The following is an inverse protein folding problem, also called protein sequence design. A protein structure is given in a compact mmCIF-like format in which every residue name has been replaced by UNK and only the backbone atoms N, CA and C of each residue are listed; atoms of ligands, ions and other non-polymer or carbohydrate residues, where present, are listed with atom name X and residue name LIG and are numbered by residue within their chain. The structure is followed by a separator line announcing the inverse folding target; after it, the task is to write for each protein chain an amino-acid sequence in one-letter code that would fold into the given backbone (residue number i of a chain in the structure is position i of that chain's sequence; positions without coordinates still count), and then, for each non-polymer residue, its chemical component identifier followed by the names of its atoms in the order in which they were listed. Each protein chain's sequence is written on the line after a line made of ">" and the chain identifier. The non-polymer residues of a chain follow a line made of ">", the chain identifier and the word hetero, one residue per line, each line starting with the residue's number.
data_IF_197022230936
#
_entry.id   IF_197022230936
#
_cell.length_a   1.000
_cell.length_b   1.000
_cell.length_c   1.000
_cell.angle_alpha   90.00
_cell.angle_beta   90.00
_cell.angle_gamma   90.00
#
_symmetry.space_group_name_H-M   'P 1'
#
loop_
_entity.id
_entity.type
_entity.pdbx_description
1 polymer ?
#
# COMPACT_ATOMS: atom_id res chain seq x y z
N UNK A 1 9.79 14.81 13.70
CA UNK A 1 9.59 13.45 14.11
C UNK A 1 10.67 12.25 13.31
N UNK A 2 11.35 11.49 14.14
CA UNK A 2 12.00 10.02 13.77
C UNK A 2 12.04 9.57 12.08
N UNK A 3 10.52 9.15 11.76
CA UNK A 3 9.76 9.18 10.36
C UNK A 3 9.97 10.34 9.30
N UNK A 4 9.93 11.34 9.64
CA UNK A 4 10.14 12.70 8.69
C UNK A 4 11.64 12.83 8.59
N UNK A 5 12.29 12.51 9.45
CA UNK A 5 14.00 12.65 9.54
C UNK A 5 14.28 10.96 8.13
N UNK A 6 13.99 10.14 8.50
CA UNK A 6 14.48 8.74 7.57
C UNK A 6 13.81 9.38 6.15
N UNK A 7 12.23 9.58 5.99
CA UNK A 7 11.95 10.22 4.52
C UNK A 7 13.09 11.18 3.87
N UNK A 8 13.74 12.13 4.70
CA UNK A 8 14.54 12.87 3.88
C UNK A 8 15.85 12.49 3.70
N UNK A 9 15.74 11.51 3.98
CA UNK A 9 17.25 10.20 3.70
C UNK A 9 17.42 9.30 2.57
N UNK A 10 16.49 8.90 2.68
CA UNK A 10 15.81 8.17 1.17
C UNK A 10 16.88 8.82 0.45
N UNK A 11 17.49 7.67 -0.17
CA UNK A 11 18.13 7.70 -1.60
C UNK A 11 17.43 6.75 -2.52
N UNK A 12 17.98 6.93 -4.01
CA UNK A 12 17.64 5.91 -5.62
C UNK A 12 18.12 4.60 -4.92
N UNK A 13 16.43 3.51 -4.59
CA UNK A 13 16.80 2.22 -4.67
C UNK A 13 16.99 2.05 -2.72
N UNK A 14 17.02 2.97 -2.19
CA UNK A 14 17.13 2.75 -0.68
C UNK A 14 18.34 2.38 -0.31
N UNK A 15 19.37 2.48 -0.90
CA UNK A 15 20.70 2.17 -0.30
C UNK A 15 21.16 2.15 0.97
N UNK A 16 20.15 2.99 1.83
CA UNK A 16 20.83 3.31 3.04
C UNK A 16 19.84 2.48 3.81
N UNK A 17 18.99 1.92 3.37
CA UNK A 17 17.92 0.48 4.52
C UNK A 17 16.32 1.64 4.91
N UNK A 18 16.81 3.11 4.66
CA UNK A 18 15.69 4.05 5.44
C UNK A 18 14.21 2.89 5.40
N UNK A 19 13.43 2.23 5.06
CA UNK A 19 12.70 1.81 4.39
C UNK A 19 12.17 0.85 5.68
N UNK A 20 13.41 -0.24 5.94
CA UNK A 20 13.26 -1.30 6.94
C UNK A 20 13.30 0.01 8.49
N UNK A 21 14.18 0.30 8.57
CA UNK A 21 14.35 1.53 10.08
C UNK A 21 12.93 2.01 10.26
N UNK A 22 12.42 2.90 9.36
CA UNK A 22 10.94 3.54 9.28
C UNK A 22 9.86 2.61 10.08
N UNK A 23 10.32 1.21 9.09
CA UNK A 23 9.16 0.33 9.57
C UNK A 23 9.22 -0.55 10.81
N UNK A 24 10.13 -0.82 11.20
CA UNK A 24 10.80 -1.36 12.97
C UNK A 24 10.40 0.14 13.72
N UNK A 25 10.17 1.07 13.85
CA UNK A 25 9.91 2.19 14.14
C UNK A 25 8.69 2.34 14.37
N UNK A 26 7.98 2.25 12.64
CA UNK A 26 6.29 2.35 12.97
C UNK A 26 5.75 1.14 13.38
N UNK A 27 5.82 0.21 13.31
CA UNK A 27 5.58 -1.06 14.02
C UNK A 27 5.39 -0.56 15.60
N UNK A 28 5.98 -0.51 16.05
CA UNK A 28 6.23 -0.53 17.54
C UNK A 28 5.48 0.48 18.07
N UNK A 29 5.72 1.80 17.28
CA UNK A 29 4.51 3.00 17.91
C UNK A 29 3.22 2.66 17.58
N UNK A 30 2.73 1.99 16.84
CA UNK A 30 1.20 1.75 16.53
C UNK A 30 0.65 0.49 17.57
N UNK A 31 1.24 -0.59 17.69
CA UNK A 31 1.05 -2.00 18.04
C UNK A 31 1.98 -2.56 19.38
N UNK A 32 2.80 -1.35 19.65
CA UNK A 32 3.74 -1.71 21.24
C UNK A 32 4.72 -2.35 20.68
N UNK A 33 5.76 -2.10 21.35
CA UNK A 33 6.94 -2.50 21.85
C UNK A 33 7.79 -4.27 21.43
N UNK A 34 6.71 -4.90 22.02
CA UNK A 34 6.30 -6.22 21.49
C UNK A 34 5.99 -6.89 20.43
N UNK A 35 5.47 -6.03 19.56
CA UNK A 35 5.12 -6.44 17.98
C UNK A 35 5.92 -6.53 17.33
N UNK A 36 5.58 -7.49 16.48
CA UNK A 36 6.11 -8.02 15.37
C UNK A 36 5.55 -8.24 14.51
N UNK A 37 5.78 -7.51 13.09
CA UNK A 37 5.25 -7.79 12.01
C UNK A 37 5.56 -9.49 11.39
N UNK A 38 4.68 -10.59 11.10
CA UNK A 38 5.43 -11.47 11.42
C UNK A 38 4.10 -11.91 9.94
N UNK A 39 4.02 -12.24 8.71
CA UNK A 39 3.50 -12.84 7.31
C UNK A 39 2.47 -14.07 7.83
N UNK A 40 3.05 -14.49 8.77
CA UNK A 40 2.18 -15.95 9.26
C UNK A 40 1.56 -16.39 10.72
N UNK A 41 1.73 -15.09 11.22
CA UNK A 41 0.99 -14.97 12.10
C UNK A 41 -0.39 -14.68 12.63
N UNK A 42 -1.47 -14.89 13.11
CA UNK A 42 -2.58 -14.67 13.39
C UNK A 42 -2.61 -13.06 14.36
N UNK A 43 -4.12 -12.96 14.31
CA UNK A 43 -4.20 -11.68 15.21
C UNK A 43 -4.14 -10.05 13.53
N UNK A 44 -3.80 -9.57 14.40
CA UNK A 44 -3.74 -7.95 13.78
C UNK A 44 -2.57 -8.38 12.49
N UNK A 45 -1.86 -9.65 12.45
CA UNK A 45 -0.68 -9.29 11.47
C UNK A 45 -1.65 -10.21 10.02
N UNK A 46 -2.30 -11.06 10.43
CA UNK A 46 -3.43 -11.50 9.40
C UNK A 46 -4.57 -10.51 8.81
N UNK A 47 -5.05 -9.53 9.62
CA UNK A 47 -5.69 -8.34 9.58
C UNK A 47 -5.13 -7.82 8.83
N UNK A 48 -3.93 -7.00 8.87
CA UNK A 48 -3.18 -6.53 7.73
C UNK A 48 -2.81 -7.07 6.51
N UNK A 49 -2.25 -8.00 6.53
CA UNK A 49 -2.20 -9.27 5.27
C UNK A 49 -3.60 -8.72 4.56
N UNK A 50 -4.64 -9.44 5.19
CA UNK A 50 -6.17 -9.20 4.18
C UNK A 50 -6.26 -7.71 3.47
N UNK A 51 -6.14 -6.81 4.46
CA UNK A 51 -6.41 -5.85 3.84
C UNK A 51 -5.02 -5.23 2.56
N UNK A 52 -4.42 -5.64 2.79
CA UNK A 52 -2.69 -5.61 1.99
C UNK A 52 -3.25 -6.31 0.57
N UNK A 53 -3.67 -7.32 0.46
CA UNK A 53 -4.12 -8.64 -0.75
C UNK A 53 -5.33 -7.59 -0.93
N UNK A 54 -6.49 -6.95 -0.34
CA UNK A 54 -7.73 -6.33 -1.11
C UNK A 54 -6.74 -5.08 -1.97
N UNK A 55 -5.98 -4.09 -1.49
CA UNK A 55 -5.30 -2.96 -2.30
C UNK A 55 -4.50 -3.83 -3.26
N UNK A 56 -3.44 -4.80 -2.96
CA UNK A 56 -2.66 -5.28 -4.21
C UNK A 56 -3.37 -5.65 -5.19
N UNK A 57 -4.88 -6.63 -4.67
CA UNK A 57 -5.39 -7.31 -5.64
C UNK A 57 -5.83 -5.69 -6.78
N UNK A 58 -6.31 -4.62 -5.94
CA UNK A 58 -7.05 -3.43 -7.02
C UNK A 58 -5.61 -2.86 -7.68
N UNK A 59 -5.37 -2.34 -7.00
CA UNK A 59 -3.92 -2.28 -8.01
C UNK A 59 -3.56 -3.68 -8.77
N UNK A 60 -3.33 -4.84 -8.64
CA UNK A 60 -2.91 -5.19 -9.93
C UNK A 60 -4.40 -5.80 -11.48
N UNK A 61 -5.09 -5.74 -11.03
CA UNK A 61 -5.77 -5.20 -11.55
C UNK A 61 -5.86 -3.95 -12.08
N UNK A 62 -5.92 -2.76 -12.31
CA UNK A 62 -5.74 -1.75 -12.76
C UNK A 62 -4.13 -1.60 -13.81
N UNK A 63 -3.36 -2.15 -13.37
CA UNK A 63 -2.02 -2.31 -14.23
C UNK A 63 -2.35 -3.05 -15.42
N UNK A 64 -3.00 -4.29 -15.18
CA UNK A 64 -3.65 -5.29 -16.59
C UNK A 64 -4.46 -4.30 -17.37
N UNK A 65 -5.59 -3.62 -16.55
CA UNK A 65 -6.24 -3.08 -17.28
C UNK A 65 -5.83 -1.75 -18.27
N UNK A 66 -4.95 -1.18 -18.00
CA UNK A 66 -4.00 0.00 -18.68
C UNK A 66 -3.12 -1.07 -19.46
N UNK A 67 -2.70 -2.07 -19.87
CA UNK A 67 -2.03 -2.73 -20.63
C UNK A 67 -0.47 -3.11 -20.34
N UNK A 68 -0.46 -2.83 -18.64
CA UNK A 68 0.86 -3.30 -18.23
C UNK A 68 0.70 -4.76 -17.49
N UNK A 69 1.96 -5.12 -17.66
CA UNK A 69 2.18 -6.60 -17.27
C UNK A 69 2.75 -6.38 -15.57
N UNK A 70 1.66 -6.80 -14.51
CA UNK A 70 1.95 -6.83 -13.50
C UNK A 70 3.05 -7.47 -12.74
N UNK A 71 3.91 -8.31 -13.19
CA UNK A 71 5.34 -8.73 -12.83
C UNK A 71 6.57 -8.05 -13.03
N UNK A 72 6.01 -6.77 -14.06
CA UNK A 72 7.77 -6.15 -14.15
C UNK A 72 7.66 -4.84 -13.62
N UNK A 73 8.11 -5.34 -12.11
CA UNK A 73 8.52 -4.18 -11.01
C UNK A 73 9.10 -3.04 -11.57
N UNK A 74 9.28 -2.57 -10.58
CA UNK A 74 10.34 -0.70 -11.11
C UNK A 74 11.52 -1.16 -10.40
N UNK A 75 11.45 -1.67 -9.19
CA UNK A 75 12.41 -1.96 -8.34
C UNK A 75 12.61 -3.82 -7.64
N UNK A 76 11.20 -3.91 -7.82
CA UNK A 76 11.68 -5.67 -7.04
C UNK A 76 11.51 -6.50 -8.05
N UNK A 77 12.66 -7.24 -8.07
CA UNK A 77 12.41 -8.47 -9.49
C UNK A 77 12.56 -9.45 -8.93
N UNK A 78 11.55 -10.33 -8.32
CA UNK A 78 11.15 -11.68 -8.35
C UNK A 78 11.13 -12.44 -9.16
N UNK A 79 11.07 -13.98 -9.84
CA UNK A 79 10.33 -14.57 -10.66
C UNK A 79 9.53 -15.40 -10.23
N UNK A 80 9.58 -15.66 -9.06
CA UNK A 80 8.59 -16.27 -8.16
C UNK A 80 7.08 -15.23 -8.11
N UNK A 81 7.10 -14.21 -7.84
CA UNK A 81 6.56 -13.18 -7.53
C UNK A 81 5.69 -12.22 -9.03
N UNK A 82 4.42 -12.83 -9.54
CA UNK A 82 3.80 -12.47 -10.14
C UNK A 82 3.03 -10.90 -10.68
N UNK A 83 3.53 -10.59 -9.28
CA UNK A 83 2.72 -9.08 -8.67
C UNK A 83 3.72 -7.80 -8.42
N UNK A 84 5.05 -8.23 -9.16
CA UNK A 84 6.06 -7.00 -8.26
C UNK A 84 5.81 -5.89 -8.11
N UNK A 85 5.18 -5.42 -9.45
CA UNK A 85 4.48 -3.98 -10.04
C UNK A 85 3.35 -3.31 -9.31
N UNK A 86 2.84 -4.36 -8.50
CA UNK A 86 1.38 -4.21 -7.76
C UNK A 86 1.89 -4.05 -6.59
N UNK A 87 3.14 -4.74 -5.88
CA UNK A 87 4.20 -4.35 -4.37
C UNK A 87 4.56 -3.25 -4.33
N UNK A 88 5.39 -2.62 -5.98
CA UNK A 88 5.54 -1.80 -6.03
C UNK A 88 5.34 0.16 -5.78
N UNK A 89 3.64 0.11 -6.68
CA UNK A 89 2.86 0.76 -6.46
C UNK A 89 1.53 0.88 -5.30
N UNK A 90 1.75 -0.06 -4.78
CA UNK A 90 0.90 -0.01 -3.80
C UNK A 90 1.37 0.63 -2.34
N UNK A 91 2.72 0.73 -2.44
CA UNK A 91 3.39 1.01 -0.97
C UNK A 91 2.70 2.31 -0.50
N UNK A 92 2.28 3.28 -1.34
CA UNK A 92 1.86 4.83 -0.29
C UNK A 92 0.41 4.46 -0.09
N UNK A 93 -0.03 3.55 -0.13
CA UNK A 93 -1.64 2.90 0.48
C UNK A 93 -1.63 2.15 1.69
N UNK A 94 -0.45 1.56 2.01
CA UNK A 94 -0.69 0.87 2.99
C UNK A 94 -0.91 1.71 4.22
N UNK A 95 -0.37 3.11 4.27
CA UNK A 95 -0.79 3.75 5.62
C UNK A 95 -2.51 3.85 5.85
N UNK A 96 -3.44 3.43 4.97
CA UNK A 96 -5.04 3.70 4.61
C UNK A 96 -5.16 2.25 5.30
N UNK A 97 -5.00 1.87 4.59
CA UNK A 97 -4.97 -0.11 5.59
C UNK A 97 -4.60 0.06 7.06
N UNK A 98 -2.83 -0.20 7.17
CA UNK A 98 -3.13 0.27 8.75
C UNK A 98 -3.99 1.11 9.54
N UNK A 99 -4.14 2.22 9.21
CA UNK A 99 -5.21 3.15 9.99
C UNK A 99 -6.54 1.77 9.90
N UNK A 100 -7.02 1.66 9.45
CA UNK A 100 -8.40 0.54 9.75
C UNK A 100 -7.73 -0.30 10.36
N UNK A 101 -6.92 -1.07 10.18
CA UNK A 101 -6.58 -2.24 11.00
C UNK A 101 -6.24 -1.78 12.40
N UNK A 102 -5.61 -0.54 12.67
CA UNK A 102 -5.42 -0.28 14.12
C UNK A 102 -6.90 0.63 14.56
N UNK A 103 -7.75 1.15 13.89
CA UNK A 103 -8.78 1.25 14.55
C UNK A 103 -9.38 0.28 15.06
N UNK A 104 -9.65 -1.08 14.20
CA UNK A 104 -10.32 -2.15 14.63
C UNK A 104 -9.40 -2.97 15.84
N UNK A 105 -8.14 -3.11 15.73
CA UNK A 105 -7.17 -3.12 16.74
C UNK A 105 -7.72 -2.65 18.25
N UNK A 106 -7.74 -1.38 17.94
CA UNK A 106 -7.93 -0.24 19.45
C UNK A 106 -9.20 -0.48 19.99
N UNK A 107 -10.37 -1.55 19.20
CA UNK A 107 -11.51 -2.19 19.70
C UNK A 107 -11.65 -3.66 20.32
N UNK A 108 -10.34 -4.24 19.71
CA UNK A 108 -10.13 -5.59 20.37
C UNK A 108 -8.67 -5.88 20.01
N UNK A 109 -8.03 -6.09 21.01
CA UNK A 109 -6.54 -6.04 20.60
C UNK A 109 -6.57 -7.69 20.47
N UNK A 110 -7.77 -8.43 20.43
CA UNK A 110 -7.02 -10.20 20.25
C UNK A 110 -7.97 -10.01 18.93
N UNK A 111 -8.38 -9.44 18.23
CA UNK A 111 -9.07 -9.56 16.78
C UNK A 111 -8.86 -10.52 15.74
N UNK A 112 -9.32 -11.11 15.26
CA UNK A 112 -9.59 -12.15 14.26
C UNK A 112 -10.00 -11.74 12.66
N UNK A 113 -9.75 -12.51 11.98
CA UNK A 113 -10.34 -12.20 10.43
C UNK A 113 -12.10 -13.12 10.36
N UNK A 114 -12.42 -12.14 10.61
CA UNK A 114 -13.87 -12.11 10.44
C UNK A 114 -15.20 -11.59 9.35
N UNK A 115 -15.78 -11.67 8.55
CA UNK A 115 -16.61 -11.03 7.68
C UNK A 115 -16.95 -9.70 7.93
N UNK A 116 -17.22 -9.10 9.88
CA UNK A 116 -17.07 -7.66 10.00
C UNK A 116 -16.02 -6.62 9.75
N UNK A 117 -14.95 -7.87 10.27
CA UNK A 117 -13.46 -7.05 10.31
C UNK A 117 -13.01 -6.87 8.88
N UNK A 118 -13.41 -7.67 7.62
CA UNK A 118 -13.04 -6.93 6.07
C UNK A 118 -13.76 -6.11 5.44
N UNK A 119 -15.21 -5.82 6.18
CA UNK A 119 -16.09 -4.84 5.77
C UNK A 119 -15.63 -3.56 5.46
N UNK A 120 -14.51 -3.17 6.55
CA UNK A 120 -14.05 -1.73 6.10
C UNK A 120 -13.31 -1.82 5.24
N UNK A 121 -12.14 -2.98 4.74
CA UNK A 121 -11.01 -2.88 3.74
C UNK A 121 -11.36 -3.07 2.34
N UNK A 122 -12.90 -3.43 2.47
CA UNK A 122 -13.66 -3.35 0.84
C UNK A 122 -14.19 -2.01 0.73
N UNK A 123 -14.44 -1.50 1.73
CA UNK A 123 -15.42 -0.11 1.37
C UNK A 123 -14.13 0.94 0.92
N UNK A 124 -13.21 0.68 1.03
CA UNK A 124 -11.84 1.17 1.23
C UNK A 124 -12.01 1.60 -0.33
N UNK A 125 -12.18 0.66 -1.69
CA UNK A 125 -12.38 0.61 -2.79
C UNK A 125 -13.23 1.48 -3.43
N UNK A 126 -14.21 2.20 -2.30
CA UNK A 126 -15.09 2.48 -2.91
C UNK A 126 -14.98 4.29 -2.62
N UNK A 127 -13.86 4.33 -1.69
CA UNK A 127 -13.68 5.42 -0.82
C UNK A 127 -13.75 6.68 -1.64
N UNK A 128 -14.25 8.31 -1.78
CA UNK A 128 -14.14 9.07 -2.43
C UNK A 128 -12.21 9.70 -1.72
N UNK A 129 -11.53 10.04 -2.67
CA UNK A 129 -10.27 10.54 -2.82
C UNK A 129 -9.99 11.70 -3.72
N UNK A 130 -8.96 12.46 -3.39
CA UNK A 130 -8.28 12.87 -3.88
C UNK A 130 -7.33 12.90 -4.97
N UNK A 131 -7.74 13.49 -6.37
CA UNK A 131 -6.61 12.68 -7.33
C UNK A 131 -6.66 13.85 -8.59
N UNK A 132 -5.53 14.66 -8.78
CA UNK A 132 -5.61 15.90 -9.08
C UNK A 132 -6.70 16.76 -8.50
N UNK A 133 -7.32 17.60 -9.25
CA UNK A 133 -8.23 18.32 -9.02
C UNK A 133 -9.78 17.95 -8.56
N UNK A 134 -10.20 16.74 -8.88
CA UNK A 134 -11.47 15.94 -8.62
C UNK A 134 -11.58 14.81 -7.66
N UNK A 135 -12.45 14.96 -7.03
CA UNK A 135 -12.93 13.92 -6.13
C UNK A 135 -13.25 12.02 -6.96
N UNK A 136 -12.92 11.25 -6.51
CA UNK A 136 -13.34 9.88 -7.46
C UNK A 136 -13.76 9.07 -6.31
N UNK A 137 -13.79 7.42 -6.72
CA UNK A 137 -13.62 6.70 -6.01
C UNK A 137 -11.65 6.14 -6.17
N UNK A 138 -11.29 5.54 -5.18
CA UNK A 138 -10.22 4.98 -5.24
C UNK A 138 -9.35 3.86 -6.24
N UNK A 139 -10.87 3.52 -6.47
CA UNK A 139 -10.62 2.35 -7.58
C UNK A 139 -10.11 3.07 -8.78
N UNK A 140 -11.37 3.94 -9.17
CA UNK A 140 -10.97 4.95 -10.20
C UNK A 140 -10.14 5.78 -10.43
N UNK A 141 -9.46 6.31 -9.51
CA UNK A 141 -8.17 6.52 -9.14
C UNK A 141 -7.01 6.33 -9.62
N UNK A 142 -7.08 4.95 -9.25
CA UNK A 142 -5.96 4.30 -9.51
C UNK A 142 -5.88 3.72 -11.15
N UNK A 143 -6.93 3.60 -11.65
CA UNK A 143 -7.07 3.51 -13.12
C UNK A 143 -6.63 4.53 -13.82
N UNK A 144 -6.22 5.71 -13.27
CA UNK A 144 -5.97 7.14 -13.48
C UNK A 144 -3.92 7.38 -13.12
N UNK A 145 -4.33 6.62 -12.08
CA UNK A 145 -2.46 6.31 -12.00
C UNK A 145 -1.78 5.52 -12.93
N UNK A 146 -2.59 4.52 -13.24
CA UNK A 146 -1.95 3.36 -14.31
C UNK A 146 -1.83 4.34 -15.35
N UNK A 147 -2.48 5.20 -16.16
CA UNK A 147 -2.73 5.50 -17.33
C UNK A 147 -1.46 6.82 -16.94
N UNK A 148 -1.19 7.14 -16.16
CA UNK A 148 0.07 8.57 -15.77
C UNK A 148 1.42 7.42 -15.48
N UNK A 149 0.98 6.39 -15.06
CA UNK A 149 2.32 5.47 -15.14
C UNK A 149 2.86 4.85 -16.55
N UNK A 150 1.78 4.69 -17.07
CA UNK A 150 2.11 3.96 -18.84
C UNK A 150 2.46 5.52 -19.62
N UNK A 151 1.85 6.57 -19.59
CA UNK A 151 2.63 7.40 -19.92
C UNK A 151 4.21 8.11 -19.93
N UNK A 152 4.67 7.52 -18.32
CA UNK A 152 5.53 7.85 -18.10
C UNK A 152 6.41 6.91 -18.76
N UNK A 153 6.22 5.77 -19.35
CA UNK A 153 7.00 5.01 -19.54
C UNK A 153 7.43 5.52 -20.72
N UNK A 154 6.37 6.01 -21.88
CA UNK A 154 6.67 6.52 -22.96
C UNK A 154 7.04 7.66 -22.89
N UNK A 155 7.55 8.44 -21.76
CA UNK A 155 8.49 10.09 -21.91
C UNK A 155 6.90 11.12 -22.53
N UNK A 156 5.91 10.67 -21.84
CA UNK A 156 5.13 11.84 -22.34
C UNK A 156 4.86 12.63 -20.91
N UNK A 157 5.62 12.02 -19.73
CA UNK A 157 4.89 12.96 -18.55
C UNK A 157 6.44 12.43 -17.83
N UNK A 158 6.87 13.15 -16.63
CA UNK A 158 8.37 13.30 -15.82
C UNK A 158 7.47 12.53 -14.42
N UNK A 159 6.14 12.78 -14.38
CA UNK A 159 5.16 13.02 -12.92
C UNK A 159 4.33 11.62 -12.96
N UNK A 160 4.32 11.09 -11.49
CA UNK A 160 2.91 10.77 -11.40
C UNK A 160 2.57 11.05 -10.10
N UNK A 161 1.27 10.98 -10.03
CA UNK A 161 0.56 11.53 -8.97
C UNK A 161 -0.48 10.67 -8.39
N UNK A 162 -0.15 10.47 -6.89
CA UNK A 162 -0.80 9.37 -6.28
C UNK A 162 -2.40 10.24 -5.77
N UNK A 163 -3.49 9.59 -5.96
CA UNK A 163 -4.23 9.66 -4.88
C UNK A 163 -4.30 9.99 -3.91
N UNK A 164 -4.89 10.75 -2.88
CA UNK A 164 -4.62 11.70 -1.60
C UNK A 164 -6.19 11.42 -1.14
N UNK A 165 -6.28 10.46 0.01
CA UNK A 165 -7.09 10.92 1.56
C UNK A 165 -7.13 12.44 1.93
#
# INVERSE_FOLDING_TARGET
>A
MRLEKLAKEVKSGDITNCEALAAQYYWKALFGKDFVRNQNADGINAVLNYGYSIIRATIARSIVASGLHPAIGLFHHNQYNGLCLADDLMEPFRPWVDSIAYQLYQKNANISITKEVKMPFLDLIGENVKFKNKQMPLMVSVHYLMADLKRNFTKESKKIIYPKK
#
